data_IF_966804234770
#
_entry.id   IF_966804234770
#
_cell.length_a   1.000
_cell.length_b   1.000
_cell.length_c   1.000
_cell.angle_alpha   90.00
_cell.angle_beta   90.00
_cell.angle_gamma   90.00
#
_symmetry.space_group_name_H-M   'P 1'
#
loop_
_entity.id
_entity.type
_entity.pdbx_description
1 polymer ?
#
# COMPACT_ATOMS: atom_id res chain seq x y z
N UNK A 1 18.91 9.78 -3.51
CA UNK A 1 17.66 10.46 -4.05
C UNK A 1 16.59 9.76 -4.65
N UNK A 2 15.63 8.92 -3.76
CA UNK A 2 14.78 7.83 -3.89
C UNK A 2 13.52 7.38 -2.86
N UNK A 3 13.49 8.85 -2.70
CA UNK A 3 12.10 9.16 -1.88
C UNK A 3 11.08 9.41 -2.90
N UNK A 4 10.54 8.05 -3.84
CA UNK A 4 9.30 8.16 -4.20
C UNK A 4 8.32 8.77 -3.50
N UNK A 5 7.85 9.82 -3.40
CA UNK A 5 6.94 10.22 -2.41
C UNK A 5 5.22 9.79 -3.22
N UNK A 6 4.88 9.09 -2.46
CA UNK A 6 3.83 8.19 -2.59
C UNK A 6 2.85 9.28 -2.46
N UNK A 7 2.75 10.75 -3.05
CA UNK A 7 1.42 11.68 -3.54
C UNK A 7 0.99 11.41 -4.91
N UNK A 8 0.35 10.36 -4.53
CA UNK A 8 -1.22 11.03 -5.03
C UNK A 8 -1.56 11.69 -6.63
N UNK A 9 -0.57 10.94 -7.40
CA UNK A 9 -0.80 11.42 -8.94
C UNK A 9 -0.97 10.01 -10.12
N UNK A 10 -0.85 8.95 -9.36
CA UNK A 10 -1.53 8.06 -10.24
C UNK A 10 -2.49 7.09 -10.83
N UNK A 11 -3.30 7.64 -11.69
CA UNK A 11 -4.82 7.42 -12.13
C UNK A 11 -4.07 5.54 -12.05
N UNK A 12 -4.56 5.09 -11.06
CA UNK A 12 -4.32 3.64 -11.02
C UNK A 12 -5.19 2.47 -12.56
N UNK A 13 -6.16 3.41 -12.65
CA UNK A 13 -6.75 2.64 -13.90
C UNK A 13 -5.80 2.69 -15.07
N UNK A 14 -4.81 3.51 -15.31
CA UNK A 14 -4.09 3.58 -16.65
C UNK A 14 -2.83 3.01 -15.96
N UNK A 15 -2.38 2.38 -15.06
CA UNK A 15 -1.00 1.58 -14.43
C UNK A 15 -1.08 0.14 -15.60
N UNK A 16 -0.18 0.18 -16.83
CA UNK A 16 0.39 -1.10 -17.31
C UNK A 16 0.40 -2.49 -16.21
N UNK A 17 1.24 -2.13 -15.02
CA UNK A 17 1.32 -2.84 -13.82
C UNK A 17 0.73 -2.56 -12.31
N UNK A 18 -0.66 -3.12 -11.90
CA UNK A 18 -0.78 -2.67 -10.64
C UNK A 18 -0.60 -3.65 -9.77
N UNK A 19 0.53 -4.02 -9.63
CA UNK A 19 1.31 -5.52 -8.89
C UNK A 19 2.18 -5.00 -7.96
N UNK A 20 3.45 -4.33 -8.74
CA UNK A 20 4.41 -4.19 -8.60
C UNK A 20 4.28 -2.64 -7.12
N UNK A 21 3.38 -1.77 -7.77
CA UNK A 21 2.96 -0.44 -6.01
C UNK A 21 2.48 -1.92 -5.29
N UNK A 22 1.72 -2.87 -5.47
CA UNK A 22 0.82 -3.44 -4.18
C UNK A 22 2.20 -4.31 -3.72
N UNK A 23 3.86 -4.82 -4.50
CA UNK A 23 3.87 -5.50 -3.30
C UNK A 23 4.86 -4.40 -2.39
N UNK A 24 5.35 -3.13 -3.00
CA UNK A 24 5.33 -1.60 -2.02
C UNK A 24 4.65 -2.04 -1.32
N UNK A 25 3.00 -1.53 -0.95
CA UNK A 25 2.40 -1.51 0.66
C UNK A 25 2.11 -2.80 1.42
N UNK A 26 2.37 -4.05 0.81
CA UNK A 26 2.56 -5.48 1.34
C UNK A 26 4.13 -4.95 2.01
N UNK A 27 5.02 -5.18 1.48
CA UNK A 27 6.16 -4.67 2.06
C UNK A 27 6.20 -3.79 3.39
N UNK A 28 5.35 -2.82 3.55
CA UNK A 28 5.18 -1.39 4.24
C UNK A 28 4.07 -2.08 5.25
N UNK A 29 3.48 -2.65 5.38
CA UNK A 29 2.17 -3.41 6.23
C UNK A 29 2.64 -3.98 6.83
N UNK A 30 1.81 -4.70 8.43
CA UNK A 30 2.00 -5.90 8.64
C UNK A 30 1.00 -6.92 8.06
N UNK A 31 1.57 -8.27 7.79
CA UNK A 31 0.56 -9.25 7.18
C UNK A 31 -0.51 -9.53 7.82
N UNK A 32 -0.66 -9.66 9.44
CA UNK A 32 -1.83 -9.41 10.27
C UNK A 32 -2.79 -8.30 10.21
N UNK A 33 -2.04 -7.76 10.19
CA UNK A 33 -3.14 -6.03 9.67
C UNK A 33 -3.74 -5.82 8.36
N UNK A 34 -3.50 -6.74 7.26
CA UNK A 34 -3.89 -7.00 5.88
C UNK A 34 -4.67 -8.03 5.99
N UNK A 35 -4.13 -8.97 6.70
CA UNK A 35 -5.26 -9.94 7.09
C UNK A 35 -6.70 -9.82 7.62
N UNK A 36 -6.37 -9.05 8.72
CA UNK A 36 -7.70 -8.63 8.89
C UNK A 36 -8.46 -7.34 8.63
N UNK A 37 -7.95 -7.14 7.83
CA UNK A 37 -8.63 -5.71 6.84
C UNK A 37 -9.19 -6.23 5.93
N UNK A 38 -8.86 -7.47 4.81
CA UNK A 38 -9.52 -8.03 3.82
C UNK A 38 -10.07 -8.77 4.36
N UNK A 39 -10.03 -9.51 5.63
CA UNK A 39 -10.40 -10.80 6.50
C UNK A 39 -10.07 -12.15 5.03
N UNK A 40 -9.18 -12.01 4.97
CA UNK A 40 -7.90 -13.27 4.56
C UNK A 40 -7.22 -14.23 5.61
N UNK A 41 -6.99 -15.16 5.13
CA UNK A 41 -5.93 -16.19 5.93
C UNK A 41 -4.68 -15.62 5.55
N UNK A 42 -4.01 -16.28 6.46
CA UNK A 42 -2.81 -15.99 5.92
C UNK A 42 -2.16 -16.43 4.63
N UNK A 43 -1.30 -15.56 4.34
CA UNK A 43 -0.66 -15.95 3.02
C UNK A 43 1.18 -15.44 2.90
N UNK A 44 1.69 -16.46 1.75
CA UNK A 44 2.87 -16.20 1.63
C UNK A 44 3.49 -15.29 1.38
N UNK A 45 3.10 -14.90 -0.09
CA UNK A 45 3.35 -13.64 -0.81
C UNK A 45 2.21 -13.25 -1.51
N UNK A 46 3.06 -11.78 -2.21
CA UNK A 46 2.04 -10.81 -2.78
C UNK A 46 0.84 -11.61 -3.78
N UNK A 47 1.39 -12.61 -4.88
CA UNK A 47 0.07 -12.96 -5.50
C UNK A 47 -0.43 -13.41 -4.74
N UNK A 48 -0.53 -14.86 -3.94
CA UNK A 48 -1.00 -15.15 -2.97
C UNK A 48 -2.01 -14.46 -1.89
N UNK A 49 -2.12 -13.23 -1.31
CA UNK A 49 -2.54 -12.25 -0.97
C UNK A 49 -3.40 -11.79 -1.56
N UNK A 50 -3.13 -11.60 -3.38
CA UNK A 50 -3.85 -10.89 -4.29
C UNK A 50 -5.07 -11.76 -4.67
N UNK A 51 -4.86 -13.26 -4.55
CA UNK A 51 -5.22 -14.69 -4.62
C UNK A 51 -6.61 -14.71 -3.99
N UNK A 52 -6.43 -14.51 -2.46
CA UNK A 52 -7.24 -14.46 -1.43
C UNK A 52 -7.95 -13.16 -1.55
N UNK A 53 -7.33 -11.88 -1.80
CA UNK A 53 -8.64 -10.84 -1.84
C UNK A 53 -8.90 -11.44 -3.19
N UNK A 54 -8.89 -11.38 -4.20
CA UNK A 54 -9.81 -11.32 -5.83
C UNK A 54 -11.09 -12.70 -5.57
N UNK A 55 -10.90 -13.45 -4.75
CA UNK A 55 -11.66 -14.50 -4.22
C UNK A 55 -12.62 -14.03 -3.29
N UNK A 56 -12.28 -13.40 -2.24
CA UNK A 56 -12.82 -12.40 -1.20
C UNK A 56 -14.01 -11.59 -1.67
N UNK A 57 -13.34 -10.34 -2.81
CA UNK A 57 -14.18 -9.72 -3.20
C UNK A 57 -14.83 -9.85 -4.48
N UNK A 58 -14.65 -11.15 -5.29
CA UNK A 58 -15.25 -11.98 -6.07
C UNK A 58 -14.75 -11.13 -6.96
N UNK A 59 -14.13 -11.39 -7.32
CA UNK A 59 -13.08 -10.39 -8.94
C UNK A 59 -12.79 -11.58 -9.48
N UNK A 60 -13.44 -12.60 -10.34
CA UNK A 60 -13.02 -13.82 -10.68
C UNK A 60 -13.32 -13.52 -11.91
N UNK A 61 -12.40 -13.79 -12.99
CA UNK A 61 -12.68 -14.09 -14.68
C UNK A 61 -13.32 -15.19 -15.33
N UNK A 62 -13.83 -15.72 -16.63
CA UNK A 62 -14.70 -16.24 -16.62
C UNK A 62 -13.69 -17.95 -16.52
N UNK A 63 -14.43 -18.94 -15.96
CA UNK A 63 -14.30 -20.20 -15.22
C UNK A 63 -13.56 -20.19 -13.61
N UNK A 64 -14.05 -19.11 -13.01
CA UNK A 64 -14.00 -19.17 -11.44
C UNK A 64 -12.29 -18.29 -11.27
N UNK A 65 -11.41 -18.26 -12.61
CA UNK A 65 -10.04 -17.99 -11.76
C UNK A 65 -10.01 -16.37 -11.21
N UNK A 66 -9.26 -16.28 -10.17
CA UNK A 66 -8.73 -15.29 -9.39
C UNK A 66 -8.53 -14.16 -10.60
N UNK A 67 -9.19 -12.99 -10.40
CA UNK A 67 -8.49 -11.50 -10.99
C UNK A 67 -7.47 -10.90 -10.64
N UNK A 68 -6.51 -11.03 -10.30
CA UNK A 68 -5.12 -10.61 -9.71
C UNK A 68 -4.86 -9.08 -9.59
N UNK A 69 -4.88 -8.59 -10.84
CA UNK A 69 -4.70 -7.56 -11.60
C UNK A 69 -6.13 -6.48 -11.44
N UNK A 70 -7.26 -6.82 -10.95
CA UNK A 70 -8.76 -6.54 -10.15
C UNK A 70 -8.46 -6.48 -9.09
N UNK A 71 -7.87 -7.48 -8.43
CA UNK A 71 -7.66 -7.33 -6.79
C UNK A 71 -6.58 -5.92 -6.14
N UNK A 72 -5.35 -5.75 -6.98
CA UNK A 72 -4.16 -5.23 -7.22
C UNK A 72 -4.95 -3.60 -7.26
N UNK A 73 -5.73 -3.33 -8.21
CA UNK A 73 -6.37 -1.94 -8.42
C UNK A 73 -7.65 -1.57 -7.11
N UNK A 74 -7.85 -2.77 -6.47
CA UNK A 74 -8.86 -2.44 -5.27
C UNK A 74 -7.76 -1.71 -3.79
N UNK A 75 -6.93 -2.78 -3.98
CA UNK A 75 -6.04 -2.70 -2.76
C UNK A 75 -4.93 -1.06 -2.62
N UNK A 76 -4.97 -0.73 -4.03
CA UNK A 76 -4.15 0.38 -4.55
C UNK A 76 -4.88 1.44 -4.27
N UNK A 77 -6.30 1.43 -5.12
CA UNK A 77 -7.65 2.52 -4.18
C UNK A 77 -7.31 2.87 -3.20
N UNK A 78 -7.68 1.50 -2.01
CA UNK A 78 -7.47 1.51 -0.34
C UNK A 78 -6.79 2.32 -0.08
N UNK A 79 -5.87 1.89 -0.01
CA UNK A 79 -4.19 2.55 0.24
C UNK A 79 -4.62 4.49 -0.06
N UNK A 80 -4.74 4.92 -1.75
CA UNK A 80 -4.92 6.23 -1.82
C UNK A 80 -6.32 6.85 -1.09
N UNK A 81 -7.15 5.98 -0.52
CA UNK A 81 -8.40 6.56 0.34
C UNK A 81 -7.78 6.36 1.69
N UNK A 82 -6.68 6.29 2.26
CA UNK A 82 -6.37 5.68 3.51
C UNK A 82 -7.44 4.85 4.46
N UNK A 83 -7.61 3.76 3.70
CA UNK A 83 -8.66 2.76 4.10
C UNK A 83 -7.36 1.44 5.02
N UNK A 84 -6.08 1.29 4.43
CA UNK A 84 -5.36 1.02 4.68
C UNK A 84 -4.22 1.48 5.59
N UNK A 85 -4.50 1.13 6.63
CA UNK A 85 -3.58 1.93 7.98
C UNK A 85 -2.26 1.75 8.01
N UNK A 86 -1.62 2.62 7.42
CA UNK A 86 0.15 2.79 7.29
C UNK A 86 0.82 3.65 8.27
N UNK A 87 1.78 2.85 8.93
CA UNK A 87 2.24 4.10 10.04
C UNK A 87 3.42 4.14 9.28
N UNK A 88 3.36 5.04 8.36
CA UNK A 88 4.95 6.05 8.33
C UNK A 88 4.90 6.65 9.49
N UNK A 89 6.24 6.05 10.02
CA UNK A 89 7.00 6.85 11.18
C UNK A 89 7.92 8.06 10.58
N UNK A 90 6.72 8.78 11.00
CA UNK A 90 7.15 10.41 10.77
C UNK A 90 8.59 10.19 10.14
N UNK A 91 9.62 11.21 9.04
CA UNK A 91 10.51 11.18 9.26
C UNK A 91 11.33 11.57 10.33
N UNK A 92 12.02 10.76 10.96
CA UNK A 92 13.06 10.92 12.03
C UNK A 92 13.85 12.64 12.01
N UNK A 93 13.66 13.73 11.98
CA UNK A 93 14.04 14.72 11.24
C UNK A 93 15.45 14.71 12.55
N UNK A 94 16.01 14.52 11.55
CA UNK A 94 17.55 14.19 11.82
C UNK A 94 17.33 16.25 12.06
N UNK A 95 18.00 16.42 13.26
CA UNK A 95 18.25 17.80 14.00
C UNK A 95 18.98 18.35 13.43
N UNK A 96 18.39 19.41 12.24
CA UNK A 96 19.74 19.90 11.55
C UNK A 96 19.57 21.28 12.97
N UNK A 97 20.52 21.12 13.98
CA UNK A 97 22.00 21.89 14.07
C UNK A 97 21.68 23.50 13.58
N UNK A 98 20.77 24.01 14.32
CA UNK A 98 21.08 25.75 13.99
C UNK A 98 20.97 26.04 15.61
N UNK A 99 22.36 25.59 16.12
CA UNK A 99 22.22 26.38 17.46
C UNK A 99 22.15 27.64 17.50
N UNK A 100 21.25 28.33 18.48
CA UNK A 100 21.46 29.70 18.94
C UNK A 100 21.79 30.98 18.30
N UNK A 101 20.96 32.14 18.07
CA UNK A 101 20.99 32.90 19.64
C UNK A 101 19.59 33.47 19.23
N UNK A 102 18.99 33.65 20.37
CA UNK A 102 17.86 34.77 20.58
C UNK A 102 18.27 35.72 21.95
N UNK A 103 18.28 37.34 20.91
CA UNK A 103 18.51 38.19 22.13
C UNK A 103 17.54 39.47 21.57
N UNK A 104 16.53 40.19 21.98
CA UNK A 104 16.42 41.33 21.72
C UNK A 104 17.08 42.48 21.48
N UNK A 105 16.96 43.06 21.28
CA UNK A 105 16.79 44.73 21.54
C UNK A 105 16.21 45.65 20.26
#
# INVERSE_FOLDING_TARGET
>A
NSEILLNNCVKIEQLDDPISPVELIVSRCSPQQLMNKYNIPMFRDVNDFLIHVARQRGKLKRGGIPNIEAAARIILQDWNSGNIPYFTMPPTSVENSITMEVENN
#
